data_IF_939431207833
#
_entry.id   IF_939431207833
#
_cell.length_a   1.000
_cell.length_b   1.000
_cell.length_c   1.000
_cell.angle_alpha   90.00
_cell.angle_beta   90.00
_cell.angle_gamma   90.00
#
_symmetry.space_group_name_H-M   'P 1'
#
loop_
_entity.id
_entity.type
_entity.pdbx_description
1 polymer ?
#
# COMPACT_ATOMS: atom_id res chain seq x y z
N UNK A 1 -5.76 14.70 10.12
CA UNK A 1 -7.25 14.50 11.81
C UNK A 1 -7.77 13.22 11.24
N UNK A 2 -7.60 12.02 12.16
CA UNK A 2 -8.22 10.74 11.89
C UNK A 2 -9.73 10.28 11.41
N UNK A 3 -9.84 10.33 10.22
CA UNK A 3 -11.04 9.85 10.01
C UNK A 3 -11.40 8.23 9.56
N UNK A 4 -13.18 8.09 10.12
CA UNK A 4 -13.34 6.66 9.76
C UNK A 4 -14.89 6.77 8.90
N UNK A 5 -14.85 6.61 7.56
CA UNK A 5 -15.78 6.05 6.57
C UNK A 5 -15.75 4.85 6.32
N UNK A 6 -17.68 4.78 6.76
CA UNK A 6 -18.38 3.62 6.19
C UNK A 6 -18.31 3.59 4.78
N UNK A 7 -18.36 2.71 3.55
CA UNK A 7 -18.57 2.68 2.57
C UNK A 7 -19.47 1.27 1.95
N UNK A 8 -19.69 1.24 0.59
CA UNK A 8 -20.80 0.31 0.22
C UNK A 8 -20.57 -1.02 0.43
N UNK A 9 -21.46 -2.11 1.06
CA UNK A 9 -21.56 -3.36 1.32
C UNK A 9 -20.76 -3.55 2.47
N UNK A 10 -20.14 -3.58 3.20
CA UNK A 10 -19.93 -3.27 4.62
C UNK A 10 -18.27 -3.16 4.64
N UNK A 11 -17.87 -2.12 3.89
CA UNK A 11 -16.13 -2.07 3.38
C UNK A 11 -16.29 -0.95 4.85
N UNK A 12 -14.64 -0.67 5.44
CA UNK A 12 -14.30 0.38 5.68
C UNK A 12 -13.06 0.99 5.79
N UNK A 13 -12.85 2.49 5.60
CA UNK A 13 -11.60 3.30 5.64
C UNK A 13 -11.41 3.88 6.74
N UNK A 14 -10.08 4.04 7.20
CA UNK A 14 -9.57 4.87 8.37
C UNK A 14 -8.60 5.37 7.75
N UNK A 15 -8.50 6.87 7.39
CA UNK A 15 -7.29 7.96 6.77
C UNK A 15 -7.02 8.53 8.16
N UNK A 16 -5.74 8.92 8.07
CA UNK A 16 -5.08 10.05 8.41
C UNK A 16 -4.18 10.51 8.04
N UNK A 17 -4.52 12.01 7.30
CA UNK A 17 -3.65 12.69 6.82
C UNK A 17 -2.32 12.92 7.53
N UNK A 18 -2.10 13.08 8.58
CA UNK A 18 -0.78 13.42 8.83
C UNK A 18 -0.58 12.15 9.96
N UNK A 19 -0.28 11.20 9.69
CA UNK A 19 -0.03 10.30 10.74
C UNK A 19 1.15 10.38 11.30
N UNK A 20 2.25 10.69 10.01
CA UNK A 20 3.66 11.27 10.68
C UNK A 20 3.36 12.90 10.32
N UNK A 21 4.20 13.33 11.09
CA UNK A 21 4.71 14.91 10.77
C UNK A 21 5.60 14.66 9.88
N UNK A 22 5.54 16.24 8.95
CA UNK A 22 6.42 16.68 8.00
C UNK A 22 7.89 15.90 7.86
N UNK A 23 8.42 16.08 9.13
CA UNK A 23 9.93 15.58 9.53
C UNK A 23 10.16 14.69 9.53
N UNK A 24 9.46 13.80 10.29
CA UNK A 24 9.68 12.13 10.35
C UNK A 24 9.16 11.45 9.27
N UNK A 25 7.94 12.26 8.34
CA UNK A 25 8.17 11.43 7.02
C UNK A 25 8.94 11.83 5.61
N UNK A 26 9.57 12.85 5.50
CA UNK A 26 10.83 13.35 4.93
C UNK A 26 11.99 12.31 5.56
N UNK A 27 12.06 12.00 6.79
CA UNK A 27 13.40 11.30 6.69
C UNK A 27 12.98 9.60 6.74
N UNK A 28 11.39 9.40 6.97
CA UNK A 28 11.89 8.24 6.66
C UNK A 28 11.61 7.37 5.27
N UNK A 29 11.32 8.83 4.13
CA UNK A 29 10.85 8.61 3.00
C UNK A 29 12.57 8.77 2.42
N UNK A 30 13.34 9.70 2.51
CA UNK A 30 14.86 9.29 2.30
C UNK A 30 15.53 8.30 2.80
N UNK A 31 15.16 7.76 4.22
CA UNK A 31 15.83 6.58 4.34
C UNK A 31 15.82 5.22 3.80
N UNK A 32 14.24 5.24 3.61
CA UNK A 32 13.52 3.97 3.05
C UNK A 32 14.27 3.96 1.44
N UNK A 33 14.06 4.99 0.51
CA UNK A 33 14.59 5.20 -0.73
C UNK A 33 16.19 5.03 -0.97
N UNK A 34 17.15 5.14 0.57
CA UNK A 34 18.67 4.54 0.27
C UNK A 34 18.80 3.03 0.30
N UNK A 35 17.55 2.60 1.16
CA UNK A 35 18.02 1.20 2.10
C UNK A 35 17.26 0.18 1.55
N UNK A 36 16.32 0.58 0.60
CA UNK A 36 15.31 -0.94 -0.50
C UNK A 36 16.52 -0.86 -1.54
N UNK A 37 16.20 -1.90 -1.82
CA UNK A 37 16.78 -2.94 -3.06
C UNK A 37 15.89 -2.72 -4.36
N UNK A 38 15.57 -1.96 -4.55
CA UNK A 38 14.49 -1.33 -5.86
C UNK A 38 14.81 -2.65 -6.97
N UNK A 39 13.68 -3.12 -7.45
CA UNK A 39 13.47 -4.16 -8.36
C UNK A 39 12.18 -3.22 -9.44
N UNK A 40 12.67 -3.86 -10.83
CA UNK A 40 11.52 -3.48 -11.63
C UNK A 40 10.99 -4.69 -11.96
N UNK A 41 9.82 -5.16 -11.59
CA UNK A 41 9.39 -6.67 -11.88
C UNK A 41 8.89 -6.66 -13.09
N UNK A 42 8.54 -7.97 -13.41
CA UNK A 42 8.49 -8.50 -15.12
C UNK A 42 6.74 -8.97 -14.88
N UNK A 43 5.54 -8.49 -15.73
CA UNK A 43 4.60 -9.11 -15.75
C UNK A 43 4.91 -10.16 -17.26
N UNK A 44 3.92 -10.86 -17.67
CA UNK A 44 3.59 -11.39 -19.09
C UNK A 44 3.11 -10.47 -20.09
N UNK A 45 2.99 -8.72 -19.57
CA UNK A 45 2.59 -7.59 -20.25
C UNK A 45 3.75 -6.84 -20.57
N UNK A 46 4.59 -7.06 -19.85
CA UNK A 46 6.00 -6.07 -19.97
C UNK A 46 6.37 -5.83 -18.48
N UNK A 47 7.40 -4.72 -18.38
CA UNK A 47 7.83 -4.88 -16.71
C UNK A 47 6.64 -3.88 -16.20
N UNK A 48 6.33 -3.88 -14.86
CA UNK A 48 5.36 -3.24 -13.78
C UNK A 48 5.92 -1.53 -13.78
N UNK A 49 5.33 -0.35 -13.73
CA UNK A 49 5.42 0.64 -14.36
C UNK A 49 5.53 1.08 -12.77
N UNK A 50 6.67 0.50 -11.90
CA UNK A 50 7.19 0.98 -10.70
C UNK A 50 8.19 0.33 -10.12
N UNK A 51 8.72 0.70 -9.35
CA UNK A 51 9.42 -0.54 -8.78
C UNK A 51 9.16 -0.91 -7.36
N UNK A 52 9.84 -2.14 -7.06
CA UNK A 52 9.35 -2.68 -5.97
C UNK A 52 10.19 -3.33 -5.00
N UNK A 53 9.63 -4.03 -3.77
CA UNK A 53 10.09 -4.42 -2.64
C UNK A 53 9.10 -5.62 -1.60
N UNK A 54 9.68 -6.57 -1.54
CA UNK A 54 8.89 -6.74 -0.39
C UNK A 54 9.24 -7.61 0.85
N UNK A 55 8.98 -7.48 1.73
CA UNK A 55 9.77 -7.33 3.51
C UNK A 55 8.47 -8.07 3.94
N UNK A 56 9.28 -9.49 4.76
CA UNK A 56 8.60 -10.00 5.38
C UNK A 56 8.87 -10.79 7.18
N UNK A 57 8.16 -11.86 7.72
CA UNK A 57 8.84 -12.43 8.86
C UNK A 57 9.21 -13.95 8.35
N UNK A 58 10.13 -14.01 9.22
CA UNK A 58 11.13 -15.54 8.55
C UNK A 58 10.43 -16.38 8.35
N UNK A 59 10.30 -17.16 7.07
CA UNK A 59 9.71 -18.28 6.43
C UNK A 59 8.52 -18.09 5.63
N UNK A 60 8.13 -16.38 5.34
CA UNK A 60 6.79 -16.10 4.74
C UNK A 60 7.55 -16.25 2.95
N UNK A 61 6.53 -17.18 2.09
CA UNK A 61 6.82 -17.18 1.19
C UNK A 61 5.67 -16.32 0.45
N UNK A 62 4.94 -15.94 -0.64
CA UNK A 62 3.86 -14.98 -0.81
C UNK A 62 3.91 -15.37 -2.76
N UNK A 63 3.44 -15.43 -3.44
CA UNK A 63 3.38 -15.40 -4.61
C UNK A 63 1.94 -14.31 -5.40
N UNK A 64 2.77 -13.19 -5.92
CA UNK A 64 1.48 -11.90 -6.21
C UNK A 64 1.84 -12.37 -7.65
N UNK A 65 1.22 -11.82 -8.99
CA UNK A 65 1.17 -11.88 -10.35
C UNK A 65 2.05 -12.68 -10.55
N UNK A 66 1.97 -14.15 -10.47
CA UNK A 66 2.24 -15.44 -10.61
C UNK A 66 4.17 -15.62 -10.57
N UNK A 67 4.78 -14.43 -9.85
CA UNK A 67 5.75 -14.43 -9.19
C UNK A 67 6.09 -15.14 -7.52
N UNK A 68 6.75 -15.77 -7.36
CA UNK A 68 6.90 -16.17 -6.20
C UNK A 68 8.25 -15.18 -5.73
N UNK A 69 8.47 -14.54 -4.83
CA UNK A 69 8.70 -13.62 -4.08
C UNK A 69 9.77 -14.10 -2.19
N UNK A 70 10.88 -13.94 -2.40
CA UNK A 70 11.39 -14.24 -1.49
C UNK A 70 11.87 -13.02 -0.57
N UNK A 71 11.06 -13.05 0.39
CA UNK A 71 11.14 -11.96 2.03
C UNK A 71 12.24 -11.36 2.16
N UNK A 72 12.34 -10.28 2.15
CA UNK A 72 13.57 -9.29 2.49
C UNK A 72 13.19 -9.37 4.18
N UNK A 73 14.62 -8.94 4.62
CA UNK A 73 14.72 -9.02 6.49
C UNK A 73 14.46 -7.68 6.51
N UNK A 74 13.20 -7.23 7.76
CA UNK A 74 12.42 -6.12 8.16
C UNK A 74 14.21 -5.00 8.17
N UNK A 75 14.08 -4.15 7.81
CA UNK A 75 15.07 -2.97 8.13
C UNK A 75 14.43 -2.67 9.69
N UNK A 76 15.05 -1.46 10.43
CA UNK A 76 14.85 -0.97 11.70
C UNK A 76 13.79 0.15 11.15
N UNK A 77 13.90 0.70 9.80
CA UNK A 77 12.72 2.03 9.57
C UNK A 77 11.48 1.15 9.36
N UNK A 78 11.47 -0.02 8.92
CA UNK A 78 10.07 -0.56 8.33
C UNK A 78 9.93 -1.82 9.46
N UNK A 79 10.40 -1.86 10.19
CA UNK A 79 9.78 -2.43 11.78
C UNK A 79 9.19 -1.72 12.43
N UNK A 80 10.07 -0.23 12.55
CA UNK A 80 9.23 0.97 13.47
C UNK A 80 7.85 1.06 13.41
N UNK A 81 7.77 1.86 11.43
CA UNK A 81 6.21 2.14 11.04
C UNK A 81 5.39 1.11 11.04
N UNK A 82 5.85 -0.39 10.69
CA UNK A 82 5.09 -1.42 11.24
C UNK A 82 4.23 -1.79 12.44
N UNK A 83 5.04 -1.26 13.71
CA UNK A 83 4.52 -0.69 15.02
C UNK A 83 3.96 0.18 15.14
N UNK A 84 3.88 0.92 14.84
CA UNK A 84 2.96 2.70 14.48
C UNK A 84 1.82 2.10 13.53
N UNK A 85 1.85 1.09 12.71
CA UNK A 85 0.59 1.49 12.14
C UNK A 85 -0.27 -0.17 12.68
N UNK A 86 0.78 -0.78 13.54
CA UNK A 86 -0.15 -1.86 14.05
C UNK A 86 -1.00 -1.24 15.25
N UNK A 87 -0.65 -0.66 15.76
CA UNK A 87 -1.13 0.12 17.11
C UNK A 87 -2.29 0.68 16.24
N UNK A 88 -1.97 1.56 15.05
CA UNK A 88 -3.35 2.26 14.83
C UNK A 88 -4.20 1.38 14.59
N UNK A 89 -3.97 0.69 13.38
CA UNK A 89 -4.85 -0.18 12.59
C UNK A 89 -5.80 -1.38 13.50
N UNK A 90 -4.80 -1.28 15.10
CA UNK A 90 -5.40 -2.60 16.11
C UNK A 90 -5.22 -3.72 15.37
N UNK A 91 -4.30 -4.36 14.47
CA UNK A 91 -4.29 -5.55 13.57
C UNK A 91 -2.60 -6.18 13.56
N UNK A 92 -2.34 -7.22 13.49
CA UNK A 92 -0.98 -7.20 13.11
C UNK A 92 -0.68 -7.69 11.92
N UNK A 93 0.77 -7.47 11.46
CA UNK A 93 1.04 -7.39 10.23
C UNK A 93 2.49 -8.11 10.29
N UNK A 94 2.74 -9.34 9.12
CA UNK A 94 3.90 -9.90 9.04
C UNK A 94 4.08 -9.53 7.31
N UNK A 95 4.17 -8.72 6.60
CA UNK A 95 4.72 -8.74 5.62
C UNK A 95 4.48 -7.06 5.15
N UNK A 96 5.05 -6.54 4.52
CA UNK A 96 4.74 -5.30 3.71
C UNK A 96 5.25 -4.68 2.08
N UNK A 97 4.64 -4.98 1.04
CA UNK A 97 4.80 -4.19 -0.03
C UNK A 97 5.23 -2.69 -0.14
N UNK A 98 6.11 -3.01 -0.59
CA UNK A 98 6.72 -1.65 -1.31
C UNK A 98 6.56 -1.27 -2.79
N UNK A 99 5.85 -0.15 -3.21
CA UNK A 99 6.05 0.61 -4.58
C UNK A 99 6.78 2.07 -4.14
N UNK A 100 7.47 2.16 -5.55
CA UNK A 100 8.23 3.01 -5.63
C UNK A 100 7.89 4.24 -7.26
N UNK A 101 7.25 4.86 -6.96
CA UNK A 101 6.34 5.71 -8.09
C UNK A 101 7.82 7.21 -8.34
N UNK A 102 8.25 6.60 -9.66
CA UNK A 102 9.78 7.65 -10.13
C UNK A 102 8.92 8.52 -10.09
N UNK A 103 7.56 9.11 -10.87
CA UNK A 103 7.06 9.98 -11.79
C UNK A 103 5.06 9.63 -11.52
N UNK A 104 4.65 10.46 -12.56
CA UNK A 104 3.11 10.78 -12.99
C UNK A 104 2.78 9.20 -14.04
N UNK A 105 3.63 8.87 -14.26
CA UNK A 105 3.70 8.01 -15.20
C UNK A 105 3.52 6.84 -14.78
N UNK A 106 4.51 6.39 -13.71
CA UNK A 106 4.36 5.05 -12.68
C UNK A 106 2.68 4.50 -11.86
N UNK A 107 2.49 4.01 -11.97
CA UNK A 107 0.69 3.53 -11.71
C UNK A 107 0.82 1.76 -11.50
N UNK A 108 -0.24 1.48 -10.70
CA UNK A 108 -0.62 0.33 -10.20
C UNK A 108 -2.22 0.24 -11.21
N UNK A 109 -2.76 -0.46 -11.73
CA UNK A 109 -4.93 -0.75 -12.37
C UNK A 109 -5.09 -1.41 -11.48
N UNK A 110 -6.31 -1.34 -11.63
CA UNK A 110 -7.93 -2.05 -10.63
C UNK A 110 -7.58 -3.28 -10.63
N UNK A 111 -7.40 -3.45 -8.77
CA UNK A 111 -7.17 -4.80 -8.22
C UNK A 111 -7.52 -4.70 -6.99
N UNK A 112 -7.59 -5.72 -6.16
CA UNK A 112 -7.96 -5.90 -4.77
C UNK A 112 -6.84 -7.18 -4.21
N UNK A 113 -7.00 -6.15 -2.49
CA UNK A 113 -6.16 -7.90 -2.12
C UNK A 113 -6.66 -8.36 -1.30
N UNK A 114 -7.20 -9.42 -2.16
CA UNK A 114 -8.39 -10.50 -1.97
C UNK A 114 -7.80 -12.19 -2.34
N UNK A 115 -6.35 -11.89 -2.13
CA UNK A 115 -5.99 -13.69 -2.71
C UNK A 115 -6.16 -14.38 -0.91
N UNK A 116 -6.64 -15.98 -1.45
CA UNK A 116 -6.69 -16.53 -0.09
C UNK A 116 -5.71 -16.44 0.95
N UNK A 117 -4.37 -16.54 0.62
CA UNK A 117 -3.42 -16.20 1.96
C UNK A 117 -3.59 -14.88 2.83
N UNK A 118 -4.44 -13.91 2.01
CA UNK A 118 -4.77 -12.85 3.26
C UNK A 118 -6.29 -13.04 4.56
N UNK A 119 -6.69 -14.13 3.83
CA UNK A 119 -7.94 -14.85 4.48
C UNK A 119 -9.06 -13.98 3.91
N UNK A 120 -10.23 -14.18 4.77
CA UNK A 120 -11.80 -13.46 4.18
C UNK A 120 -11.78 -12.27 4.42
N UNK A 121 -11.47 -11.35 4.81
CA UNK A 121 -11.76 -10.17 5.53
C UNK A 121 -10.71 -9.06 5.61
N UNK A 122 -9.22 -9.11 4.98
CA UNK A 122 -7.99 -8.75 4.87
C UNK A 122 -8.04 -7.36 5.47
N UNK A 123 -7.55 -6.66 6.73
CA UNK A 123 -6.79 -5.58 6.62
C UNK A 123 -5.55 -5.52 6.11
N UNK A 124 -6.47 -3.80 5.54
CA UNK A 124 -4.66 -3.73 4.53
C UNK A 124 -4.56 -2.40 5.03
N UNK A 125 -3.46 -1.96 5.30
CA UNK A 125 -2.39 -0.68 5.72
C UNK A 125 -1.56 0.17 4.65
N UNK A 126 -1.85 0.96 4.13
CA UNK A 126 -1.63 1.86 3.32
C UNK A 126 -0.52 3.12 3.52
N UNK A 127 0.83 3.50 3.62
CA UNK A 127 1.74 4.39 4.44
C UNK A 127 2.33 5.39 3.06
N UNK A 128 1.86 6.33 2.67
CA UNK A 128 2.26 6.84 1.60
C UNK A 128 3.39 8.03 2.26
N UNK A 129 4.80 8.29 1.21
CA UNK A 129 5.69 9.11 1.29
C UNK A 129 5.96 9.44 0.19
N UNK A 130 5.88 11.28 0.01
CA UNK A 130 7.05 11.75 -1.05
C UNK A 130 5.32 12.41 -1.78
N UNK A 131 5.35 12.49 -3.04
CA UNK A 131 4.49 12.75 -3.81
C UNK A 131 2.98 12.59 -3.71
N UNK A 132 1.88 13.49 -3.53
CA UNK A 132 0.89 13.64 -3.57
C UNK A 132 -0.15 12.64 -4.79
N UNK A 133 -0.56 11.48 -4.53
CA UNK A 133 -1.33 10.91 -5.77
C UNK A 133 -2.95 10.68 -5.60
N UNK A 134 -3.72 10.37 -6.19
CA UNK A 134 -4.77 10.62 -6.13
C UNK A 134 -4.98 8.47 -6.60
N UNK A 135 -5.60 7.99 -4.95
CA UNK A 135 -6.05 6.91 -4.80
C UNK A 135 -7.48 6.73 -5.25
N UNK A 136 -8.15 6.04 -6.29
CA UNK A 136 -9.24 5.50 -6.56
C UNK A 136 -9.74 4.25 -6.21
N UNK A 137 -10.90 4.34 -5.44
CA UNK A 137 -11.69 2.76 -5.38
C UNK A 137 -12.91 3.14 -6.34
N UNK A 138 -13.03 1.83 -6.50
CA UNK A 138 -13.90 1.12 -8.13
C UNK A 138 -15.15 0.56 -7.02
N UNK A 139 -16.44 0.49 -6.57
CA UNK A 139 -17.11 -0.82 -6.51
C UNK A 139 -17.32 -1.13 -7.53
N UNK A 140 -17.36 -2.94 -6.90
CA UNK A 140 -17.00 -4.03 -8.39
C UNK A 140 -18.53 -3.70 -9.11
N UNK A 141 -19.71 -3.92 -8.21
CA UNK A 141 -20.96 -4.07 -8.95
C UNK A 141 -21.55 -3.01 -9.45
N UNK A 142 -21.41 -1.91 -8.39
CA UNK A 142 -22.28 -0.45 -8.91
C UNK A 142 -21.11 0.43 -9.90
N UNK A 143 -20.01 0.47 -9.85
CA UNK A 143 -19.03 1.08 -10.02
C UNK A 143 -18.72 2.58 -9.72
N UNK A 144 -19.15 2.68 -8.46
CA UNK A 144 -19.17 4.20 -7.87
C UNK A 144 -17.35 3.92 -7.25
N UNK A 145 -16.94 5.25 -7.31
CA UNK A 145 -15.99 5.49 -7.38
C UNK A 145 -15.77 6.78 -6.56
N UNK A 146 -14.66 6.13 -4.90
CA UNK A 146 -14.41 7.32 -4.08
C UNK A 146 -12.57 7.71 -4.67
N UNK A 147 -12.40 8.60 -4.43
CA UNK A 147 -11.25 9.06 -4.54
C UNK A 147 -10.73 9.85 -3.21
N UNK A 148 -9.43 9.42 -3.29
CA UNK A 148 -8.52 10.31 -1.75
C UNK A 148 -7.05 10.46 -2.61
N UNK A 149 -6.65 12.07 -2.23
CA UNK A 149 -5.74 12.43 -2.24
C UNK A 149 -4.57 12.03 -1.09
N UNK A 150 -3.58 11.00 -1.53
CA UNK A 150 -2.72 10.15 -0.55
C UNK A 150 -1.81 11.27 -0.09
N UNK A 151 -1.98 12.28 0.72
CA UNK A 151 -0.62 12.66 1.27
C UNK A 151 0.31 12.37 1.79
N UNK A 152 1.50 13.12 1.93
CA UNK A 152 3.22 13.07 2.42
C UNK A 152 3.06 12.61 3.96
N UNK A 153 3.31 11.10 3.99
CA UNK A 153 3.13 10.98 5.91
C UNK A 153 1.80 10.46 6.48
N UNK A 154 1.07 10.33 5.04
CA UNK A 154 -0.74 9.86 5.51
C UNK A 154 -0.37 8.38 5.72
N UNK A 155 -1.34 7.71 6.38
CA UNK A 155 -2.12 6.41 6.07
C UNK A 155 -3.62 6.28 6.46
N UNK A 156 -4.05 5.17 5.09
CA UNK A 156 -5.03 4.72 4.68
C UNK A 156 -5.18 3.14 5.36
N UNK A 157 -6.33 2.38 5.94
CA UNK A 157 -6.51 1.52 6.48
C UNK A 157 -7.67 1.05 5.89
N UNK A 158 -8.09 -0.04 4.92
CA UNK A 158 -8.88 -0.78 4.30
C UNK A 158 -9.48 -1.95 5.45
N UNK A 159 -10.56 -1.69 5.41
CA UNK A 159 -10.82 -2.78 6.21
C UNK A 159 -12.12 -3.11 5.93
N UNK A 160 -12.70 -4.63 6.70
CA UNK A 160 -14.34 -5.11 6.65
C UNK A 160 -14.15 -5.66 5.43
N UNK A 161 -15.48 -5.91 4.37
CA UNK A 161 -15.64 -6.19 3.36
C UNK A 161 -15.02 -5.63 2.04
N UNK A 162 -14.39 -4.83 1.96
CA UNK A 162 -13.67 -3.40 1.24
C UNK A 162 -12.91 -4.60 0.34
N UNK A 163 -11.96 -5.48 0.41
CA UNK A 163 -11.26 -6.21 -0.62
C UNK A 163 -12.26 -6.69 -1.66
N UNK A 164 -13.38 -7.60 -0.98
CA UNK A 164 -14.27 -8.18 -1.84
C UNK A 164 -15.45 -7.08 -2.61
N UNK A 165 -15.50 -6.25 -2.28
CA UNK A 165 -16.58 -5.58 -2.92
C UNK A 165 -16.12 -4.26 -3.82
N UNK A 166 -14.87 -3.80 -3.63
CA UNK A 166 -14.24 -2.31 -4.08
C UNK A 166 -12.98 -3.61 -4.87
N UNK A 167 -12.60 -2.54 -5.60
CA UNK A 167 -11.26 -2.37 -6.47
C UNK A 167 -10.01 -1.22 -6.34
N UNK A 168 -8.78 -0.96 -6.17
CA UNK A 168 -8.06 -0.04 -6.16
C UNK A 168 -7.32 0.45 -7.03
N UNK A 169 -7.19 1.75 -7.45
CA UNK A 169 -5.89 2.05 -8.23
C UNK A 169 -4.97 2.72 -7.77
N UNK A 170 -4.05 3.34 -8.16
CA UNK A 170 -3.11 4.60 -8.36
C UNK A 170 -2.85 4.72 -9.86
N UNK A 171 -3.53 5.98 -10.43
CA UNK A 171 -3.91 5.78 -11.83
C UNK A 171 -2.85 6.87 -12.42
N UNK A 172 -2.13 6.84 -13.67
CA UNK A 172 -1.25 7.77 -14.45
C UNK A 172 -1.81 8.96 -14.01
N UNK A 173 -1.07 9.95 -13.90
CA UNK A 173 -1.39 11.53 -14.23
C UNK A 173 -0.60 12.25 -15.31
N UNK A 174 -0.81 13.29 -15.75
CA UNK A 174 -0.58 14.21 -16.57
C UNK A 174 0.44 15.25 -15.79
N UNK A 175 -0.10 15.79 -14.84
CA UNK A 175 0.50 16.90 -13.70
C UNK A 175 1.86 15.98 -13.45
N UNK A 176 2.69 17.04 -13.62
CA UNK A 176 4.25 16.97 -12.76
C UNK A 176 4.34 16.64 -11.62
N UNK A 177 4.63 15.54 -11.00
CA UNK A 177 4.97 15.12 -9.59
C UNK A 177 6.22 14.70 -9.48
N UNK A 178 6.79 14.41 -8.66
CA UNK A 178 8.10 14.04 -7.81
C UNK A 178 7.53 12.43 -7.47
N UNK A 179 8.64 12.30 -7.06
CA UNK A 179 8.95 10.54 -6.41
C UNK A 179 7.67 10.36 -5.16
N UNK A 180 7.11 9.15 -5.29
CA UNK A 180 6.09 8.83 -4.11
C UNK A 180 6.64 7.08 -3.80
N UNK A 181 6.85 6.64 -2.70
CA UNK A 181 6.72 5.40 -1.82
C UNK A 181 5.13 5.14 -1.34
N UNK A 182 5.08 3.97 -1.46
CA UNK A 182 3.96 3.36 -0.70
C UNK A 182 4.08 2.08 0.17
N UNK A 183 3.85 2.01 1.26
CA UNK A 183 4.36 0.91 1.83
C UNK A 183 2.85 0.19 2.17
N UNK A 184 2.33 -1.01 1.66
CA UNK A 184 1.00 -1.55 2.19
C UNK A 184 1.28 -2.84 2.88
N UNK A 185 0.84 -2.72 3.87
CA UNK A 185 0.61 -3.59 5.09
C UNK A 185 0.23 -5.05 5.42
N UNK A 186 0.33 -6.03 5.26
CA UNK A 186 -0.94 -7.48 5.12
C UNK A 186 -0.65 -8.16 6.39
N UNK A 187 -1.21 -8.76 6.72
CA UNK A 187 -0.70 -10.30 7.11
C UNK A 187 -1.60 -11.23 6.65
N UNK A 188 -0.21 -12.47 6.00
CA UNK A 188 -0.51 -13.13 5.11
C UNK A 188 -0.30 -14.78 6.35
N UNK A 189 -1.56 -15.42 5.61
CA UNK A 189 -1.36 -16.78 6.22
C UNK A 189 -0.78 -18.37 5.71
N UNK A 190 -0.20 -18.73 6.20
CA UNK A 190 0.58 -20.02 5.16
C UNK A 190 -0.42 -21.39 5.96
#
# INVERSE_FOLDING_TARGET
MRQHIEILDGGTLNYDEAFYSREVADALFDRICAETPWQQEQSRFGPFPRLTAWYADIGLTYSYSGVTHQALAWTDALAQIRRDVEEFANTPFNSVLLNFYRDGQDSIGYHADDETELGENPVIASVSFGAVRQFVLKHKKTGEKLKYDLAHGSLLVMGGTCQHHWMHMLPKTKVAVGERINLTFRNVFV
#
